data_IF_661331261723
#
_entry.id   IF_661331261723
#
_cell.length_a   1.000
_cell.length_b   1.000
_cell.length_c   1.000
_cell.angle_alpha   90.00
_cell.angle_beta   90.00
_cell.angle_gamma   90.00
#
_symmetry.space_group_name_H-M   'P 1'
#
loop_
_entity.id
_entity.type
_entity.pdbx_description
1 polymer ?
#
# COMPACT_ATOMS: atom_id res chain seq x y z
N UNK A 1 -63.38 4.60 -61.63
CA UNK A 1 -61.84 3.81 -61.30
C UNK A 1 -61.52 4.75 -59.60
N UNK A 2 -62.61 3.97 -58.58
CA UNK A 2 -62.58 2.25 -58.41
C UNK A 2 -60.95 1.83 -58.36
N UNK A 3 -60.13 1.51 -57.38
CA UNK A 3 -61.12 0.77 -56.03
C UNK A 3 -59.65 1.04 -54.90
N UNK A 4 -60.27 0.98 -53.61
CA UNK A 4 -60.45 0.71 -52.81
C UNK A 4 -58.60 -0.46 -52.14
N UNK A 5 -58.79 -1.01 -50.70
CA UNK A 5 -59.50 -0.80 -49.67
C UNK A 5 -58.05 -1.41 -48.91
N UNK A 6 -58.19 -1.29 -47.40
CA UNK A 6 -57.52 -2.18 -46.15
C UNK A 6 -56.12 -2.82 -46.34
N UNK A 7 -55.21 -2.69 -45.23
CA UNK A 7 -55.61 -2.91 -43.75
C UNK A 7 -54.66 -2.50 -42.68
N UNK A 8 -55.20 -2.43 -41.53
CA UNK A 8 -54.44 -2.29 -40.34
C UNK A 8 -53.32 -3.09 -39.70
N UNK A 9 -52.38 -2.49 -39.12
CA UNK A 9 -51.28 -3.13 -37.99
C UNK A 9 -50.48 -2.41 -37.13
N UNK A 10 -50.67 -2.15 -35.68
CA UNK A 10 -50.35 -1.75 -34.47
C UNK A 10 -48.98 -2.22 -34.24
N UNK A 11 -47.92 -1.35 -33.66
CA UNK A 11 -47.00 -1.18 -32.66
C UNK A 11 -46.29 -2.75 -32.02
N UNK A 12 -45.05 -2.79 -31.68
CA UNK A 12 -44.12 -3.12 -30.78
C UNK A 12 -42.74 -2.98 -31.30
N UNK A 13 -41.87 -1.61 -30.46
CA UNK A 13 -41.47 -1.60 -30.04
C UNK A 13 -40.16 -2.65 -29.56
N UNK A 14 -39.26 -2.17 -29.47
CA UNK A 14 -38.14 -2.03 -28.32
C UNK A 14 -36.64 -1.89 -29.21
N UNK A 15 -35.97 -0.68 -28.91
CA UNK A 15 -34.74 -0.37 -28.89
C UNK A 15 -34.34 -1.01 -27.94
N UNK A 16 -32.77 -1.53 -28.06
CA UNK A 16 -31.83 -2.37 -26.99
C UNK A 16 -31.47 -0.73 -26.19
N UNK A 17 -31.64 -0.63 -24.97
CA UNK A 17 -31.06 0.01 -24.17
C UNK A 17 -29.59 -0.66 -22.91
N UNK A 18 -28.39 -0.94 -23.69
CA UNK A 18 -27.75 -1.39 -22.95
C UNK A 18 -26.55 0.32 -22.25
N UNK A 19 -27.50 0.72 -21.82
CA UNK A 19 -27.22 1.67 -21.15
C UNK A 19 -26.58 1.11 -19.82
N UNK A 20 -24.95 0.58 -19.35
CA UNK A 20 -24.21 -0.14 -18.84
C UNK A 20 -24.17 1.36 -17.97
N UNK A 21 -24.98 1.56 -16.69
CA UNK A 21 -25.31 2.75 -15.41
C UNK A 21 -24.22 1.98 -14.94
N UNK A 22 -22.68 3.13 -15.10
CA UNK A 22 -21.75 3.45 -14.20
C UNK A 22 -22.48 4.50 -13.22
N UNK A 23 -23.11 4.17 -12.07
CA UNK A 23 -23.09 4.48 -11.12
C UNK A 23 -21.99 4.66 -10.10
N UNK A 24 -21.83 6.06 -10.62
CA UNK A 24 -21.02 7.20 -9.74
C UNK A 24 -22.19 7.67 -9.07
N UNK A 25 -22.78 6.67 -8.19
CA UNK A 25 -23.95 6.99 -6.93
C UNK A 25 -23.05 8.03 -6.23
N UNK A 26 -22.74 9.62 -6.51
CA UNK A 26 -22.78 10.41 -4.86
C UNK A 26 -24.54 10.13 -4.47
N UNK A 27 -24.52 9.65 -3.44
CA UNK A 27 -25.60 9.41 -3.01
C UNK A 27 -26.23 10.72 -2.53
N UNK A 28 -27.99 10.92 -3.33
CA UNK A 28 -28.56 12.15 -2.53
C UNK A 28 -28.46 12.43 -1.23
N UNK A 29 -27.84 13.81 -1.15
CA UNK A 29 -27.57 14.53 0.01
C UNK A 29 -28.78 14.13 1.09
N UNK A 30 -29.11 13.45 1.82
CA UNK A 30 -30.10 13.55 2.50
C UNK A 30 -30.76 11.85 2.82
N UNK A 31 -30.11 11.07 2.07
CA UNK A 31 -30.68 9.52 2.48
C UNK A 31 -30.37 9.18 4.05
N UNK A 32 -30.82 8.10 4.95
CA UNK A 32 -30.78 7.84 6.18
C UNK A 32 -29.01 6.76 5.97
N UNK A 33 -28.79 7.03 7.12
CA UNK A 33 -27.89 6.28 7.51
C UNK A 33 -27.92 4.60 7.27
N UNK A 34 -27.25 3.91 6.77
CA UNK A 34 -27.40 2.52 6.61
C UNK A 34 -27.04 1.32 7.90
N UNK A 35 -27.13 2.24 8.48
CA UNK A 35 -26.80 1.37 10.09
C UNK A 35 -27.20 1.75 10.90
N UNK A 36 -28.16 3.34 11.13
CA UNK A 36 -29.05 3.00 12.15
C UNK A 36 -30.19 3.55 11.73
N UNK A 37 -30.25 4.10 10.49
CA UNK A 37 -32.09 4.81 9.54
C UNK A 37 -32.13 5.87 10.54
N UNK A 38 -31.59 6.13 11.64
CA UNK A 38 -32.27 7.85 11.98
C UNK A 38 -31.84 8.95 11.54
N UNK A 39 -30.61 9.15 11.34
CA UNK A 39 -29.68 10.19 11.00
C UNK A 39 -29.93 10.14 9.67
N UNK A 40 -29.61 11.85 8.61
CA UNK A 40 -28.53 11.56 7.37
C UNK A 40 -27.51 11.01 7.39
N UNK A 41 -27.09 10.66 6.31
CA UNK A 41 -25.78 10.03 6.47
C UNK A 41 -24.72 11.20 6.67
N UNK A 42 -23.65 11.05 6.73
CA UNK A 42 -22.65 11.99 6.92
C UNK A 42 -21.30 11.63 6.04
N UNK A 43 -20.79 10.65 6.54
CA UNK A 43 -19.72 9.94 5.86
C UNK A 43 -20.13 8.76 4.94
N UNK A 44 -19.25 8.37 3.92
CA UNK A 44 -18.97 7.15 3.45
C UNK A 44 -17.71 6.44 3.73
N UNK A 45 -18.13 4.86 3.36
CA UNK A 45 -16.81 4.47 3.90
C UNK A 45 -16.02 4.02 2.83
N UNK A 46 -14.72 4.04 2.86
CA UNK A 46 -13.89 3.90 1.53
C UNK A 46 -13.89 2.32 0.88
N UNK A 47 -14.01 1.46 1.85
CA UNK A 47 -13.91 -0.28 1.25
C UNK A 47 -15.26 -0.78 0.91
N UNK A 48 -16.09 -0.25 1.49
CA UNK A 48 -18.07 -0.91 1.18
C UNK A 48 -18.69 0.06 0.70
N UNK A 49 -17.83 1.34 0.50
CA UNK A 49 -19.25 2.30 0.47
C UNK A 49 -20.32 2.69 1.17
N UNK A 50 -20.34 2.39 2.49
CA UNK A 50 -21.67 2.18 3.06
C UNK A 50 -21.83 3.69 3.60
N UNK A 51 -22.73 4.66 3.78
CA UNK A 51 -23.01 5.57 4.41
C UNK A 51 -23.65 5.14 5.51
N UNK A 52 -22.77 6.30 6.10
CA UNK A 52 -22.72 6.23 8.05
C UNK A 52 -23.28 7.45 8.06
N UNK A 53 -23.77 7.91 9.53
CA UNK A 53 -24.13 9.02 9.98
C UNK A 53 -23.20 9.61 11.55
N UNK A 54 -22.39 8.80 12.20
CA UNK A 54 -21.64 8.73 12.78
C UNK A 54 -20.17 8.17 13.52
N UNK A 55 -19.17 8.08 14.02
CA UNK A 55 -18.11 7.16 14.38
C UNK A 55 -18.80 5.64 15.18
N UNK A 56 -19.98 5.82 15.87
CA UNK A 56 -19.87 4.83 16.13
C UNK A 56 -20.84 4.00 15.14
N UNK A 57 -21.64 4.89 14.34
CA UNK A 57 -21.99 3.78 13.06
C UNK A 57 -21.13 3.33 11.78
N UNK A 58 -19.75 3.98 11.96
CA UNK A 58 -18.74 3.62 11.18
C UNK A 58 -17.78 2.34 11.83
N UNK A 59 -17.99 2.29 12.76
CA UNK A 59 -17.11 1.22 13.92
C UNK A 59 -18.35 -0.36 14.16
N UNK A 60 -19.38 0.03 14.64
CA UNK A 60 -20.58 -0.76 14.04
C UNK A 60 -20.58 -1.62 12.73
N UNK A 61 -20.57 -1.05 11.66
CA UNK A 61 -20.27 -1.62 10.05
C UNK A 61 -19.26 -2.32 10.10
N UNK A 62 -17.42 -1.63 10.74
CA UNK A 62 -16.62 -2.24 10.42
C UNK A 62 -16.75 -3.62 11.37
N UNK A 63 -17.33 -3.93 12.23
CA UNK A 63 -17.45 -5.09 13.37
C UNK A 63 -18.15 -6.15 12.41
N UNK A 64 -19.35 -5.38 12.36
CA UNK A 64 -20.15 -6.50 11.22
C UNK A 64 -20.03 -6.74 10.07
N UNK A 65 -19.41 -6.28 8.97
CA UNK A 65 -19.17 -6.49 7.79
C UNK A 65 -17.51 -7.38 7.68
N UNK A 66 -16.60 -7.11 8.65
CA UNK A 66 -15.26 -7.43 8.67
C UNK A 66 -14.68 -6.70 8.05
N UNK A 67 -15.13 -5.18 7.78
CA UNK A 67 -14.75 -4.12 6.60
C UNK A 67 -13.39 -3.39 7.51
N UNK A 68 -12.32 -3.37 6.68
CA UNK A 68 -11.26 -3.09 7.03
C UNK A 68 -11.44 -1.64 6.81
N UNK A 69 -12.23 -0.91 6.30
CA UNK A 69 -12.17 0.46 5.89
C UNK A 69 -11.21 0.77 5.38
N UNK A 70 -10.56 0.52 4.45
CA UNK A 70 -9.57 1.04 3.51
C UNK A 70 -9.80 0.12 1.87
N UNK A 71 -9.54 1.28 1.08
CA UNK A 71 -9.58 1.52 -0.53
C UNK A 71 -9.17 0.04 -0.42
N UNK A 72 -9.12 -1.17 -1.69
CA UNK A 72 -8.24 -1.82 -2.19
C UNK A 72 -7.50 -1.24 -3.38
N UNK A 73 -6.40 -0.88 -3.14
CA UNK A 73 -5.77 -0.41 -4.39
C UNK A 73 -5.15 -1.05 -5.16
N UNK A 74 -5.47 -2.33 -4.77
CA UNK A 74 -5.00 -3.28 -6.39
C UNK A 74 -5.29 -4.59 -6.58
N UNK A 75 -6.75 -4.29 -6.57
CA UNK A 75 -7.74 -5.17 -7.04
C UNK A 75 -7.95 -5.42 -8.48
N UNK A 76 -7.82 -6.80 -9.08
CA UNK A 76 -7.90 -6.69 -10.60
C UNK A 76 -8.74 -6.45 -10.96
N UNK A 77 -9.12 -5.44 -11.82
CA UNK A 77 -10.12 -5.08 -13.20
C UNK A 77 -9.97 -6.15 -14.24
N UNK A 78 -10.79 -6.10 -14.66
CA UNK A 78 -11.11 -7.02 -16.44
C UNK A 78 -10.95 -5.95 -17.26
N UNK A 79 -10.08 -5.79 -18.32
CA UNK A 79 -9.71 -4.97 -19.24
C UNK A 79 -11.42 -4.15 -19.95
N UNK A 80 -11.77 -5.12 -19.75
CA UNK A 80 -13.50 -4.46 -20.23
C UNK A 80 -14.14 -3.30 -19.42
N UNK A 81 -13.74 -3.00 -18.09
CA UNK A 81 -14.06 -2.25 -17.06
C UNK A 81 -12.51 -1.27 -16.53
N UNK A 82 -11.95 -1.40 -17.65
CA UNK A 82 -10.61 -0.47 -17.51
C UNK A 82 -10.63 1.12 -17.64
N UNK A 83 -11.19 1.67 -16.73
CA UNK A 83 -11.53 3.27 -17.08
C UNK A 83 -9.99 3.94 -16.38
N UNK A 84 -9.89 5.43 -17.00
CA UNK A 84 -8.87 6.12 -17.00
C UNK A 84 -8.80 6.30 -15.22
N UNK A 85 -9.91 6.20 -14.58
CA UNK A 85 -9.99 6.49 -12.92
C UNK A 85 -8.97 4.93 -12.59
N UNK A 86 -9.04 3.80 -12.75
CA UNK A 86 -8.00 3.27 -12.38
C UNK A 86 -7.01 3.10 -12.85
N UNK A 87 -6.33 3.65 -14.21
CA UNK A 87 -4.85 3.91 -14.86
C UNK A 87 -4.38 5.42 -13.36
N UNK A 88 -5.21 6.74 -13.22
CA UNK A 88 -4.42 7.08 -12.47
C UNK A 88 -4.36 6.75 -10.92
N UNK A 89 -5.44 5.89 -10.71
CA UNK A 89 -5.21 5.14 -9.54
C UNK A 89 -3.42 4.27 -9.02
N UNK A 90 -3.73 3.96 -10.25
CA UNK A 90 -2.17 2.89 -10.60
C UNK A 90 -1.06 3.77 -10.82
N UNK A 91 -0.89 4.79 -11.53
CA UNK A 91 -0.35 5.66 -11.51
C UNK A 91 0.08 6.63 -10.26
N UNK A 92 -0.81 6.84 -9.19
CA UNK A 92 -0.60 7.55 -7.92
C UNK A 92 0.15 6.66 -6.71
N UNK A 93 -0.04 5.22 -7.02
CA UNK A 93 0.51 4.25 -6.26
C UNK A 93 1.53 4.09 -6.30
N UNK A 94 1.95 3.71 -7.56
CA UNK A 94 3.60 3.90 -7.99
C UNK A 94 4.59 4.98 -7.58
N UNK A 95 3.70 6.33 -7.97
CA UNK A 95 4.21 7.35 -7.63
C UNK A 95 4.53 7.74 -5.58
N UNK A 96 3.73 7.23 -5.11
CA UNK A 96 3.54 7.17 -3.59
C UNK A 96 4.63 5.91 -3.25
N UNK A 97 4.94 4.63 -3.99
CA UNK A 97 6.11 3.96 -3.52
C UNK A 97 7.30 4.61 -4.12
N UNK A 98 7.72 5.17 -5.04
CA UNK A 98 8.43 5.76 -5.44
C UNK A 98 8.99 6.65 -4.42
N UNK A 99 8.12 7.15 -4.22
CA UNK A 99 8.55 8.56 -2.67
C UNK A 99 8.66 8.21 -1.56
N UNK A 100 7.99 6.79 -0.74
CA UNK A 100 8.29 6.33 0.10
C UNK A 100 9.81 5.37 -0.09
N UNK A 101 10.33 4.66 -1.07
CA UNK A 101 11.72 4.48 -1.37
C UNK A 101 12.33 5.77 -1.48
N UNK A 102 12.72 6.76 -1.84
CA UNK A 102 13.27 8.03 -1.94
C UNK A 102 13.34 8.22 -0.46
N UNK A 103 12.17 8.42 0.17
CA UNK A 103 12.28 9.10 1.62
C UNK A 103 12.96 8.00 2.24
N UNK A 104 12.72 6.61 2.41
CA UNK A 104 14.28 5.67 3.27
C UNK A 104 15.28 5.67 2.60
N UNK A 105 15.14 5.95 1.37
CA UNK A 105 16.74 6.27 0.84
C UNK A 105 17.43 7.07 1.41
N UNK A 106 16.88 8.90 1.31
CA UNK A 106 17.63 9.49 2.07
C UNK A 106 17.24 9.53 3.60
N UNK A 107 16.49 9.18 4.60
CA UNK A 107 16.61 8.57 5.96
C UNK A 107 17.93 7.99 6.02
N UNK A 108 18.19 6.71 5.41
CA UNK A 108 19.58 5.94 5.24
C UNK A 108 20.53 6.23 4.47
N UNK A 109 20.50 7.36 3.65
CA UNK A 109 21.53 8.55 3.43
C UNK A 109 22.16 9.50 4.45
N UNK A 110 20.77 10.07 5.33
CA UNK A 110 21.01 11.17 6.46
C UNK A 110 21.26 10.19 7.71
N UNK A 111 21.42 8.68 8.21
CA UNK A 111 21.69 8.24 9.19
C UNK A 111 23.60 7.26 8.81
N UNK A 112 24.15 7.92 7.54
CA UNK A 112 24.66 7.84 7.19
C UNK A 112 25.16 6.63 5.72
N UNK A 113 25.79 6.80 5.07
CA UNK A 113 25.19 6.28 3.90
C UNK A 113 26.15 4.39 4.27
N UNK A 114 25.38 3.39 4.69
CA UNK A 114 26.02 2.13 5.15
C UNK A 114 25.40 0.77 3.62
N UNK A 115 25.20 2.05 2.77
CA UNK A 115 24.62 0.49 1.69
C UNK A 115 25.71 1.10 -0.02
N UNK A 116 26.63 0.51 0.30
CA UNK A 116 27.03 0.50 -1.19
C UNK A 116 27.53 1.00 -2.33
N UNK A 117 27.42 1.99 -2.49
CA UNK A 117 27.94 3.36 -3.20
C UNK A 117 30.03 3.61 -3.44
N UNK A 118 30.16 3.93 -4.18
CA UNK A 118 30.91 4.33 -4.41
C UNK A 118 31.25 5.82 -3.94
N UNK A 119 31.92 5.79 -2.96
CA UNK A 119 32.45 6.95 -2.03
C UNK A 119 31.03 7.04 -0.51
N UNK A 120 30.54 5.82 -0.15
CA UNK A 120 29.76 5.52 1.07
C UNK A 120 30.94 5.85 2.14
N UNK A 121 30.28 6.14 3.47
CA UNK A 121 31.21 6.36 4.61
C UNK A 121 32.14 5.14 4.76
N UNK A 122 33.66 5.05 4.81
CA UNK A 122 34.43 4.42 5.29
C UNK A 122 34.25 4.03 6.61
N UNK A 123 34.03 2.24 6.77
CA UNK A 123 33.68 1.58 7.93
C UNK A 123 34.69 2.24 8.83
N UNK A 124 34.19 2.52 10.16
CA UNK A 124 35.05 2.82 11.38
C UNK A 124 36.36 1.97 11.29
N UNK A 125 37.46 2.58 11.57
CA UNK A 125 38.88 1.84 11.29
C UNK A 125 38.40 0.69 12.38
N UNK A 126 38.19 0.14 13.62
CA UNK A 126 37.83 -0.82 14.15
C UNK A 126 37.43 -1.75 14.11
N UNK A 127 36.00 -1.41 12.78
CA UNK A 127 35.27 -2.43 12.21
C UNK A 127 36.17 -2.64 10.57
N UNK A 128 36.80 -2.01 10.31
CA UNK A 128 37.78 -2.48 9.15
C UNK A 128 38.80 -3.89 9.80
N UNK A 129 39.32 -3.22 11.18
CA UNK A 129 40.77 -4.28 11.51
C UNK A 129 39.73 -5.47 12.10
N UNK A 130 38.37 -5.42 12.54
CA UNK A 130 37.88 -7.04 12.90
C UNK A 130 37.60 -7.64 11.49
N UNK A 131 36.83 -7.03 10.76
CA UNK A 131 36.74 -8.01 9.62
C UNK A 131 38.03 -8.39 9.10
N UNK A 132 38.67 -7.70 8.91
CA UNK A 132 40.43 -8.01 8.43
C UNK A 132 40.36 -9.24 9.72
N UNK A 133 40.66 -9.61 10.41
CA UNK A 133 40.92 -10.36 11.52
C UNK A 133 40.07 -11.68 11.72
N UNK A 134 38.83 -11.31 11.20
CA UNK A 134 38.09 -12.44 10.59
C UNK A 134 38.19 -13.43 9.67
N UNK A 135 38.29 -12.16 8.59
CA UNK A 135 38.75 -13.15 7.12
C UNK A 135 40.22 -13.89 7.18
N UNK A 136 41.33 -13.69 7.95
CA UNK A 136 42.60 -14.02 8.21
C UNK A 136 42.32 -15.54 8.81
N UNK A 137 41.32 -15.35 9.41
CA UNK A 137 41.02 -16.93 10.20
C UNK A 137 39.57 -17.41 9.48
N UNK A 138 39.52 -17.49 7.90
CA UNK A 138 38.64 -18.06 7.69
C UNK A 138 37.09 -17.74 7.36
N UNK A 139 37.04 -16.40 8.29
CA UNK A 139 35.26 -15.91 9.06
C UNK A 139 34.86 -15.10 7.98
N UNK A 140 33.65 -15.28 7.57
CA UNK A 140 32.92 -14.06 6.58
C UNK A 140 32.04 -13.58 7.49
N UNK A 141 32.54 -12.25 8.06
CA UNK A 141 31.78 -11.36 8.84
C UNK A 141 31.05 -10.34 8.29
N UNK A 142 29.91 -10.59 8.66
CA UNK A 142 28.82 -9.19 8.21
C UNK A 142 28.29 -8.46 8.83
N UNK A 143 28.40 -6.87 8.91
CA UNK A 143 27.70 -5.92 10.31
C UNK A 143 26.72 -5.91 9.95
N UNK A 144 25.45 -5.72 10.70
CA UNK A 144 23.99 -5.47 10.41
C UNK A 144 24.25 -3.76 10.16
N UNK A 145 22.93 -3.43 9.99
CA UNK A 145 22.99 -1.83 9.97
C UNK A 145 23.13 -0.84 11.27
N UNK A 146 23.27 -0.11 11.26
CA UNK A 146 23.05 1.10 12.25
C UNK A 146 21.81 1.17 13.39
N UNK A 147 21.75 1.02 14.32
CA UNK A 147 20.09 1.26 14.87
C UNK A 147 19.49 -0.33 15.18
N UNK A 148 19.92 -1.53 14.50
CA UNK A 148 19.79 -2.86 14.84
C UNK A 148 19.82 -3.17 16.49
N UNK A 149 18.81 -3.59 17.45
CA UNK A 149 19.86 -3.93 18.53
C UNK A 149 20.33 -5.08 19.10
N UNK A 150 20.54 -6.25 18.06
CA UNK A 150 21.74 -6.85 17.96
C UNK A 150 22.74 -6.85 17.28
N UNK A 151 22.75 -5.41 16.52
CA UNK A 151 24.00 -4.63 16.40
C UNK A 151 24.51 -4.17 17.78
N UNK A 152 23.72 -3.41 18.62
CA UNK A 152 24.45 -2.84 20.11
C UNK A 152 24.54 -3.41 21.13
N UNK A 153 24.25 -5.13 21.31
CA UNK A 153 24.31 -6.03 21.92
C UNK A 153 25.39 -6.92 21.71
N UNK A 154 25.97 -6.62 20.25
CA UNK A 154 27.10 -7.07 19.48
C UNK A 154 28.16 -6.39 20.20
N UNK A 155 28.94 -6.60 21.55
CA UNK A 155 30.34 -6.38 22.24
C UNK A 155 31.56 -7.22 21.55
N UNK A 156 31.31 -7.83 19.75
CA UNK A 156 32.65 -8.45 19.37
C UNK A 156 33.53 -7.42 18.98
N UNK A 157 34.69 -7.63 19.66
CA UNK A 157 35.82 -6.58 19.50
C UNK A 157 37.69 -7.56 19.29
N UNK A 158 38.12 -6.56 18.49
CA UNK A 158 39.46 -7.15 17.79
C UNK A 158 40.42 -6.78 19.02
N UNK A 159 41.41 -7.10 19.39
CA UNK A 159 42.53 -7.08 20.11
C UNK A 159 43.50 -7.20 19.35
N UNK A 160 43.86 -5.84 19.25
CA UNK A 160 45.78 -5.83 18.10
C UNK A 160 46.82 -6.28 18.99
N UNK A 161 46.69 -6.33 20.12
CA UNK A 161 47.95 -6.66 21.29
C UNK A 161 48.29 -8.56 21.14
N UNK A 162 47.11 -9.42 20.99
CA UNK A 162 47.31 -10.67 20.77
C UNK A 162 46.56 -11.13 19.93
N UNK A 163 46.02 -10.23 18.98
CA UNK A 163 45.55 -10.85 17.76
C UNK A 163 44.13 -11.78 17.53
N UNK A 164 43.68 -11.62 18.77
CA UNK A 164 42.42 -12.32 19.13
C UNK A 164 41.17 -11.78 19.04
N UNK A 165 40.17 -12.24 18.44
CA UNK A 165 38.85 -12.23 18.28
C UNK A 165 38.39 -12.52 19.49
N UNK A 166 37.43 -11.41 19.88
CA UNK A 166 37.16 -12.06 21.53
C UNK A 166 35.80 -11.52 20.55
N UNK A 167 34.42 -13.09 20.93
CA UNK A 167 33.16 -12.99 20.13
C UNK A 167 32.31 -13.17 21.40
N UNK A 168 31.46 -11.89 21.75
CA UNK A 168 30.03 -12.37 22.28
C UNK A 168 28.97 -13.27 21.85
N UNK A 169 29.29 -14.71 22.29
CA UNK A 169 28.57 -15.20 22.18
C UNK A 169 27.11 -15.39 22.76
N UNK A 170 26.42 -15.39 22.11
CA UNK A 170 25.06 -15.65 22.91
C UNK A 170 24.46 -16.38 24.21
N UNK A 171 24.62 -16.28 24.96
CA UNK A 171 23.79 -17.23 25.81
C UNK A 171 22.75 -17.28 25.78
#
# INVERSE_FOLDING_TARGET
>A
MEEDREDRGAEAKNADPNASSSSGGGGKKGSPCEECGEQPWKYRCPGCDRLTCSLPCVQAHKRRTACTGKRPRTAPVPLARFDDKQLLSDYTFLEETNQARESAHRLIAGFGGNFGGPGGAQMPPWLFFLRKAAQRRGIRLYFLPRGMARREQNRTRHNHRFARLLACLPL
#
